data_IF_518436038452
#
_entry.id   IF_518436038452
#
_cell.length_a   1.000
_cell.length_b   1.000
_cell.length_c   1.000
_cell.angle_alpha   90.00
_cell.angle_beta   90.00
_cell.angle_gamma   90.00
#
_symmetry.space_group_name_H-M   'P 1'
#
loop_
_entity.id
_entity.type
_entity.pdbx_description
1 polymer ?
#
# COMPACT_ATOMS: atom_id res chain seq x y z
N UNK A 1 -9.08 -43.26 -45.98
CA UNK A 1 -9.44 -43.24 -44.46
C UNK A 1 -8.49 -43.05 -43.81
N UNK A 2 -7.28 -43.36 -43.97
CA UNK A 2 -6.03 -43.37 -42.89
C UNK A 2 -5.35 -41.62 -42.89
N UNK A 3 -5.49 -41.52 -43.99
CA UNK A 3 -5.07 -39.33 -44.02
C UNK A 3 -5.90 -38.56 -43.38
N UNK A 4 -6.90 -38.67 -42.92
CA UNK A 4 -7.81 -37.84 -41.69
C UNK A 4 -7.29 -38.36 -40.36
N UNK A 5 -7.10 -39.82 -40.21
CA UNK A 5 -7.09 -39.68 -38.73
C UNK A 5 -5.61 -39.16 -38.64
N UNK A 6 -4.32 -39.16 -38.98
CA UNK A 6 -2.95 -38.80 -38.89
C UNK A 6 -3.11 -37.01 -38.44
N UNK A 7 -4.11 -36.45 -39.48
CA UNK A 7 -4.32 -35.01 -38.90
C UNK A 7 -4.96 -34.89 -38.13
N UNK A 8 -5.76 -35.67 -37.69
CA UNK A 8 -6.34 -35.72 -36.10
C UNK A 8 -5.62 -35.71 -35.09
N UNK A 9 -4.94 -36.75 -35.29
CA UNK A 9 -3.70 -36.95 -34.16
C UNK A 9 -2.87 -35.52 -34.29
N UNK A 10 -2.61 -35.09 -35.35
CA UNK A 10 -1.32 -34.03 -35.66
C UNK A 10 -2.11 -32.30 -34.62
N UNK A 11 -3.74 -32.65 -34.94
CA UNK A 11 -4.17 -31.67 -34.41
C UNK A 11 -4.55 -31.64 -32.64
N UNK A 12 -4.70 -32.72 -32.08
CA UNK A 12 -4.95 -32.76 -30.74
C UNK A 12 -3.24 -32.68 -30.01
N UNK A 13 -2.21 -33.49 -30.47
CA UNK A 13 -0.89 -32.65 -30.38
C UNK A 13 -0.26 -31.35 -29.97
N UNK A 14 -0.56 -30.82 -31.03
CA UNK A 14 -0.59 -28.95 -31.00
C UNK A 14 -1.31 -28.61 -29.63
N UNK A 15 -2.82 -28.90 -29.33
CA UNK A 15 -3.56 -28.68 -28.42
C UNK A 15 -2.73 -28.99 -27.38
N UNK A 16 -1.98 -30.14 -27.13
CA UNK A 16 -1.56 -30.33 -25.86
C UNK A 16 -0.79 -29.68 -25.28
N UNK A 17 0.49 -29.35 -26.40
CA UNK A 17 1.73 -28.43 -26.10
C UNK A 17 1.45 -27.41 -26.20
N UNK A 18 0.02 -26.73 -26.62
CA UNK A 18 -0.45 -25.27 -26.01
C UNK A 18 -0.81 -25.14 -24.56
N UNK A 19 -1.60 -26.12 -24.16
CA UNK A 19 -2.02 -26.26 -22.78
C UNK A 19 -1.33 -26.45 -21.48
N UNK A 20 -0.13 -27.09 -21.70
CA UNK A 20 1.34 -27.43 -21.10
C UNK A 20 1.95 -26.34 -20.97
N UNK A 21 1.92 -25.34 -21.72
CA UNK A 21 2.56 -24.19 -22.39
C UNK A 21 1.92 -23.00 -21.41
N UNK A 22 0.58 -22.86 -21.50
CA UNK A 22 -0.27 -22.03 -20.88
C UNK A 22 -0.31 -22.37 -19.51
N UNK A 23 -0.29 -23.64 -18.92
CA UNK A 23 0.05 -24.41 -17.54
C UNK A 23 0.71 -23.64 -16.53
N UNK A 24 2.42 -24.40 -17.69
CA UNK A 24 3.13 -23.53 -17.06
C UNK A 24 3.65 -22.05 -16.94
N UNK A 25 2.99 -21.62 -17.64
CA UNK A 25 3.29 -19.95 -17.55
C UNK A 25 1.91 -19.16 -16.49
N UNK A 26 1.19 -20.10 -16.12
CA UNK A 26 0.19 -19.96 -15.06
C UNK A 26 0.40 -20.26 -13.44
N UNK A 27 1.48 -21.11 -13.63
CA UNK A 27 1.87 -21.70 -12.30
C UNK A 27 2.35 -20.57 -11.55
N UNK A 28 1.42 -20.21 -10.26
CA UNK A 28 1.77 -19.68 -9.24
C UNK A 28 2.97 -19.33 -8.87
N UNK A 29 3.98 -18.31 -9.19
CA UNK A 29 4.99 -17.91 -8.61
C UNK A 29 4.85 -18.32 -7.26
N UNK A 30 5.93 -19.22 -6.81
CA UNK A 30 5.86 -19.02 -5.54
C UNK A 30 5.98 -17.79 -4.75
N UNK A 31 5.09 -17.30 -3.82
CA UNK A 31 4.67 -16.12 -3.12
C UNK A 31 6.74 -16.38 -2.24
N UNK A 32 7.35 -16.12 -2.15
CA UNK A 32 8.35 -16.42 -0.82
C UNK A 32 8.01 -16.14 0.49
N UNK A 33 7.55 -16.82 1.27
CA UNK A 33 6.84 -16.63 2.72
C UNK A 33 7.18 -14.88 3.02
N UNK A 34 6.77 -14.47 2.93
CA UNK A 34 6.53 -13.14 3.80
C UNK A 34 7.30 -13.19 5.06
N UNK A 35 8.70 -12.78 4.97
CA UNK A 35 9.26 -12.75 6.03
C UNK A 35 8.50 -11.36 7.29
N UNK A 36 8.21 -12.05 7.86
CA UNK A 36 7.07 -10.25 8.76
C UNK A 36 8.77 -9.92 9.62
N UNK A 37 8.78 -8.59 8.99
CA UNK A 37 10.34 -8.69 9.89
C UNK A 37 10.08 -8.01 10.58
N UNK A 38 10.03 -7.81 11.87
CA UNK A 38 9.87 -7.42 13.00
C UNK A 38 10.48 -6.25 13.33
N UNK A 39 10.19 -4.64 13.09
CA UNK A 39 10.76 -3.66 13.05
C UNK A 39 11.69 -3.24 14.18
N UNK A 40 12.60 -3.94 14.60
CA UNK A 40 14.04 -2.80 15.77
C UNK A 40 13.61 -1.57 15.69
N UNK A 41 12.76 -0.79 15.89
CA UNK A 41 13.00 0.67 15.26
C UNK A 41 14.26 1.13 15.49
N UNK A 42 14.91 1.57 14.41
CA UNK A 42 16.51 2.52 14.32
C UNK A 42 15.99 3.56 15.51
N UNK A 43 17.47 3.55 16.00
CA UNK A 43 17.68 4.66 16.68
C UNK A 43 17.04 5.62 16.42
N UNK A 44 16.48 6.55 16.80
CA UNK A 44 16.32 8.01 15.70
C UNK A 44 17.92 8.84 15.96
N UNK A 45 18.14 9.05 14.64
CA UNK A 45 19.32 9.61 14.43
C UNK A 45 18.88 10.67 15.38
N UNK A 46 19.45 11.62 15.48
CA UNK A 46 18.78 13.24 16.29
C UNK A 46 18.92 14.15 14.75
N UNK A 47 17.71 14.58 14.89
CA UNK A 47 17.35 15.27 13.89
C UNK A 47 18.38 16.62 13.81
N UNK A 48 18.93 16.15 12.66
CA UNK A 48 19.82 17.16 11.74
C UNK A 48 19.14 19.00 11.60
N UNK A 49 19.63 19.48 12.53
CA UNK A 49 18.66 20.76 12.99
C UNK A 49 18.27 21.05 11.38
N UNK A 50 16.96 21.48 10.53
CA UNK A 50 16.10 21.38 9.73
C UNK A 50 17.12 22.72 9.41
N UNK A 51 18.17 22.50 8.63
CA UNK A 51 18.63 24.05 7.82
C UNK A 51 18.03 24.35 6.71
N UNK A 52 17.41 25.34 6.85
CA UNK A 52 16.53 26.40 6.36
C UNK A 52 17.16 26.79 5.01
N UNK A 53 18.01 26.78 4.93
CA UNK A 53 19.00 27.05 4.02
C UNK A 53 18.87 26.00 2.48
N UNK A 54 18.38 24.75 2.79
CA UNK A 54 18.19 23.61 1.73
C UNK A 54 17.06 23.62 1.13
N UNK A 55 16.43 24.20 0.29
CA UNK A 55 15.42 23.64 -0.79
C UNK A 55 15.50 22.37 -0.23
N UNK A 56 14.69 21.66 -0.53
CA UNK A 56 14.29 19.99 -0.46
C UNK A 56 14.71 20.15 -1.87
N UNK A 57 15.29 18.46 -2.33
CA UNK A 57 15.47 18.20 -3.80
C UNK A 57 14.61 18.44 -5.16
N UNK A 58 13.44 18.25 -4.34
CA UNK A 58 12.08 18.20 -4.99
C UNK A 58 11.56 19.88 -5.16
N UNK A 59 11.86 20.58 -4.31
CA UNK A 59 11.98 21.93 -4.60
C UNK A 59 12.74 22.69 -6.01
N UNK A 60 13.95 22.28 -5.79
CA UNK A 60 15.28 22.89 -6.80
C UNK A 60 14.96 22.56 -8.09
N UNK A 61 13.96 20.56 -8.38
CA UNK A 61 13.86 20.94 -10.17
C UNK A 61 12.67 21.26 -10.93
N UNK A 62 12.06 22.16 -9.52
CA UNK A 62 10.63 22.75 -10.41
C UNK A 62 11.11 24.23 -10.89
N UNK A 63 11.82 24.47 -10.08
CA UNK A 63 11.67 26.29 -10.30
C UNK A 63 11.91 26.42 -12.00
N UNK A 64 12.85 26.02 -13.21
CA UNK A 64 12.87 25.87 -14.02
C UNK A 64 11.60 25.68 -14.92
N UNK A 65 10.50 24.85 -14.68
CA UNK A 65 9.59 24.92 -15.36
C UNK A 65 8.14 26.04 -14.61
N UNK A 66 8.49 27.00 -14.79
CA UNK A 66 7.73 28.15 -14.00
C UNK A 66 6.48 28.84 -15.40
N UNK A 67 5.58 27.61 -15.77
CA UNK A 67 4.20 28.08 -15.83
C UNK A 67 3.68 28.25 -14.84
N UNK A 68 2.84 29.50 -14.55
CA UNK A 68 2.15 30.27 -13.48
C UNK A 68 1.32 28.89 -12.58
N UNK A 69 2.09 28.64 -11.36
CA UNK A 69 1.46 27.28 -10.63
C UNK A 69 -0.04 27.66 -10.20
N UNK A 70 -0.10 28.79 -10.20
CA UNK A 70 -1.77 29.82 -9.80
C UNK A 70 -2.39 29.51 -10.84
N UNK A 71 -1.97 29.06 -12.19
CA UNK A 71 -3.22 29.07 -13.18
C UNK A 71 -4.11 27.98 -12.87
N UNK A 72 -5.02 28.35 -11.85
CA UNK A 72 -6.48 27.24 -11.73
C UNK A 72 -7.06 26.80 -13.03
N UNK A 73 -7.18 27.53 -14.16
CA UNK A 73 -7.53 27.55 -15.44
C UNK A 73 -7.28 26.14 -15.74
N UNK A 74 -5.49 26.59 -16.38
CA UNK A 74 -4.98 25.40 -16.94
C UNK A 74 -5.31 24.15 -16.07
N UNK A 75 -5.02 24.09 -14.80
CA UNK A 75 -5.46 22.57 -13.92
C UNK A 75 -6.86 21.82 -14.27
N UNK A 76 -7.76 23.12 -14.58
CA UNK A 76 -9.23 22.42 -15.17
C UNK A 76 -8.69 21.94 -16.36
N UNK A 77 -8.28 22.57 -17.11
CA UNK A 77 -8.29 22.38 -18.64
C UNK A 77 -7.91 20.99 -18.88
N UNK A 78 -6.69 20.59 -17.73
CA UNK A 78 -5.46 19.40 -17.41
C UNK A 78 -6.89 18.05 -16.87
N UNK A 79 -7.69 18.96 -15.91
CA UNK A 79 -8.31 17.74 -15.63
C UNK A 79 -9.62 17.31 -16.77
N UNK A 80 -10.05 18.60 -17.19
CA UNK A 80 -10.82 17.99 -18.17
C UNK A 80 -10.30 17.24 -19.71
N UNK A 81 -8.77 17.31 -20.01
CA UNK A 81 -8.26 16.39 -20.83
C UNK A 81 -8.28 15.01 -20.70
N UNK A 82 -8.77 14.32 -19.55
CA UNK A 82 -8.71 13.19 -19.05
C UNK A 82 -10.12 12.33 -18.95
N UNK A 83 -11.06 13.24 -19.22
CA UNK A 83 -12.57 13.03 -18.99
C UNK A 83 -13.13 11.39 -19.75
N UNK A 84 -11.98 11.18 -20.58
CA UNK A 84 -12.57 9.77 -20.96
C UNK A 84 -12.16 8.54 -20.46
N UNK A 85 -11.37 8.68 -19.21
CA UNK A 85 -11.18 7.79 -17.90
C UNK A 85 -12.47 7.70 -17.29
N UNK A 86 -13.54 8.84 -16.91
CA UNK A 86 -14.55 8.46 -16.47
C UNK A 86 -16.04 7.91 -17.36
N UNK A 87 -15.14 7.12 -18.47
CA UNK A 87 -16.65 6.65 -19.25
C UNK A 87 -16.38 7.72 -20.26
N UNK A 88 -17.87 6.98 -21.63
CA UNK A 88 -18.03 7.72 -22.88
C UNK A 88 -18.78 8.81 -22.25
N UNK A 89 -19.08 9.73 -23.37
CA UNK A 89 -19.15 11.01 -23.48
C UNK A 89 -20.94 11.19 -22.79
N UNK A 90 -20.95 11.86 -21.96
CA UNK A 90 -23.05 11.43 -21.11
C UNK A 90 -22.85 10.42 -20.50
N UNK A 91 -21.97 9.61 -20.16
CA UNK A 91 -22.20 8.73 -19.02
C UNK A 91 -22.12 9.74 -17.57
N UNK A 92 -22.90 9.12 -16.73
CA UNK A 92 -23.20 9.94 -15.32
C UNK A 92 -22.16 9.93 -14.75
N UNK A 93 -21.26 8.97 -14.85
CA UNK A 93 -19.79 9.28 -13.46
C UNK A 93 -19.00 10.86 -14.44
N UNK A 94 -18.94 10.61 -15.89
CA UNK A 94 -18.29 11.45 -16.37
C UNK A 94 -18.99 12.91 -16.17
N UNK A 95 -20.08 12.94 -16.28
CA UNK A 95 -20.80 14.41 -16.24
C UNK A 95 -20.96 14.81 -14.90
N UNK A 96 -20.80 13.49 -13.89
CA UNK A 96 -20.35 14.00 -12.23
C UNK A 96 -19.28 14.72 -11.85
N UNK A 97 -17.87 13.65 -12.59
CA UNK A 97 -16.50 14.61 -12.76
C UNK A 97 -16.36 15.90 -13.00
N UNK A 98 -17.08 16.18 -14.44
CA UNK A 98 -16.78 17.36 -15.23
C UNK A 98 -17.66 18.58 -14.17
N UNK A 99 -18.56 18.12 -13.78
CA UNK A 99 -18.92 19.29 -12.78
C UNK A 99 -18.59 19.54 -11.50
N UNK A 100 -17.57 18.37 -10.86
CA UNK A 100 -16.68 18.38 -10.03
C UNK A 100 -15.47 19.39 -10.39
N UNK A 101 -15.12 19.55 -11.47
CA UNK A 101 -14.08 20.35 -11.97
C UNK A 101 -14.19 21.51 -12.23
N UNK A 102 -15.24 21.97 -12.43
CA UNK A 102 -16.33 23.27 -12.72
C UNK A 102 -16.49 24.08 -11.31
N UNK A 103 -16.58 23.30 -10.81
CA UNK A 103 -17.19 23.66 -9.04
C UNK A 103 -16.13 24.83 -8.53
N UNK A 104 -16.40 25.60 -7.48
CA UNK A 104 -15.83 26.51 -6.76
C UNK A 104 -14.85 25.60 -5.79
N UNK A 105 -15.38 24.39 -5.51
CA UNK A 105 -14.62 23.25 -4.43
C UNK A 105 -13.33 22.89 -5.25
N UNK A 106 -13.34 23.11 -6.72
CA UNK A 106 -11.92 22.24 -7.28
C UNK A 106 -10.69 23.45 -7.64
N UNK A 107 -11.61 24.81 -7.03
CA UNK A 107 -10.60 26.28 -6.95
C UNK A 107 -9.78 26.10 -5.57
N UNK A 108 -10.65 25.49 -4.47
CA UNK A 108 -9.92 25.70 -3.28
C UNK A 108 -8.90 24.57 -3.14
N UNK A 109 -9.08 23.62 -3.49
CA UNK A 109 -8.34 22.03 -4.21
C UNK A 109 -7.10 22.78 -4.25
N UNK A 110 -7.35 23.32 -5.80
CA UNK A 110 -5.65 23.53 -6.48
C UNK A 110 -5.08 24.51 -5.62
N UNK A 111 -5.81 25.32 -4.69
CA UNK A 111 -5.00 26.22 -4.01
C UNK A 111 -4.48 25.96 -3.11
N UNK A 112 -5.05 24.66 -2.38
CA UNK A 112 -4.20 23.95 -1.19
C UNK A 112 -3.40 22.77 -1.86
N UNK A 113 -3.23 22.25 -3.04
CA UNK A 113 -2.34 21.70 -4.24
C UNK A 113 -1.31 22.51 -4.38
N UNK A 114 -1.84 23.57 -4.98
CA UNK A 114 -0.40 24.45 -5.00
C UNK A 114 0.54 24.54 -3.97
N UNK A 115 -0.06 25.09 -3.05
CA UNK A 115 0.65 25.02 -1.67
C UNK A 115 2.13 23.59 -1.03
N UNK A 116 1.30 22.99 -1.69
CA UNK A 116 1.82 21.12 -1.33
C UNK A 116 3.12 21.38 -2.47
N UNK A 117 2.99 22.05 -3.30
CA UNK A 117 3.58 21.79 -4.78
C UNK A 117 5.78 21.82 -4.74
N UNK A 118 6.11 20.68 -5.26
CA UNK A 118 6.27 20.39 -6.32
C UNK A 118 5.60 19.00 -5.76
N UNK A 119 4.98 18.37 -4.80
CA UNK A 119 4.17 17.35 -4.67
C UNK A 119 2.33 17.16 -5.28
N UNK A 120 2.13 16.18 -5.28
CA UNK A 120 0.91 16.13 -5.94
C UNK A 120 -0.02 15.10 -4.60
N UNK A 121 -0.67 15.79 -3.63
CA UNK A 121 -1.45 15.10 -2.42
C UNK A 121 -2.41 14.25 -2.60
N UNK A 122 -2.34 13.14 -3.41
CA UNK A 122 -3.75 12.40 -3.57
C UNK A 122 -4.30 11.99 -2.16
N UNK A 123 -3.82 12.56 -1.09
CA UNK A 123 -5.23 12.62 0.04
C UNK A 123 -6.44 13.78 0.01
N UNK A 124 -5.64 14.91 -0.66
CA UNK A 124 -6.07 16.13 -0.92
C UNK A 124 -7.32 15.62 -2.19
N UNK A 125 -6.63 15.36 -3.27
CA UNK A 125 -7.64 14.80 -4.15
C UNK A 125 -8.56 13.88 -4.28
N UNK A 126 -8.41 13.33 -3.43
CA UNK A 126 -9.62 11.66 -2.92
C UNK A 126 -10.73 12.97 -2.36
N UNK A 127 -9.91 13.41 -0.80
CA UNK A 127 -11.32 14.53 0.03
C UNK A 127 -11.94 15.43 -1.22
N UNK A 128 -11.62 15.76 -1.95
CA UNK A 128 -11.94 16.89 -2.84
C UNK A 128 -12.98 16.13 -3.76
N UNK A 129 -12.86 14.67 -4.36
CA UNK A 129 -13.57 13.37 -4.96
C UNK A 129 -14.68 13.53 -4.11
N UNK A 130 -14.57 12.84 -2.85
CA UNK A 130 -15.62 12.57 -1.74
C UNK A 130 -16.19 13.64 -1.61
N UNK A 131 -15.97 14.98 -1.22
CA UNK A 131 -16.73 16.43 -1.23
C UNK A 131 -17.52 16.31 -2.20
N UNK A 132 -17.59 16.11 -3.13
CA UNK A 132 -18.60 16.14 -4.54
C UNK A 132 -18.90 14.89 -4.77
N UNK A 133 -19.68 13.74 -3.91
CA UNK A 133 -20.34 12.88 -4.17
C UNK A 133 -19.36 12.07 -4.95
N UNK A 134 -18.22 11.93 -5.25
CA UNK A 134 -17.76 10.79 -6.15
C UNK A 134 -16.85 9.89 -5.82
N UNK A 135 -16.96 8.55 -6.15
CA UNK A 135 -15.99 7.57 -5.26
C UNK A 135 -14.81 7.79 -5.33
N UNK A 136 -13.97 7.56 -4.45
CA UNK A 136 -12.05 7.94 -4.13
C UNK A 136 -11.73 6.91 -4.92
N UNK A 137 -10.56 7.11 -5.30
CA UNK A 137 -9.26 5.99 -5.67
C UNK A 137 -9.20 5.39 -3.95
N UNK A 138 -9.68 5.26 -2.72
CA UNK A 138 -8.90 4.64 -1.83
C UNK A 138 -9.05 3.22 -2.04
N UNK A 139 -10.57 3.14 -1.90
CA UNK A 139 -10.97 1.71 -1.77
C UNK A 139 -10.21 0.66 -2.60
N UNK A 140 -9.87 1.51 -4.01
CA UNK A 140 -9.53 0.85 -4.74
C UNK A 140 -8.28 0.37 -5.02
N UNK A 141 -7.24 1.30 -4.25
CA UNK A 141 -5.93 1.36 -4.13
C UNK A 141 -5.63 0.59 -2.92
N UNK A 142 -6.35 0.06 -1.66
CA UNK A 142 -6.18 -0.65 -0.69
C UNK A 142 -6.85 -1.76 -1.28
N UNK A 143 -7.55 -2.22 -2.38
CA UNK A 143 -8.22 -3.49 -3.00
C UNK A 143 -6.37 -3.68 -3.85
N UNK A 144 -6.12 -2.82 -4.67
CA UNK A 144 -4.75 -3.37 -5.27
C UNK A 144 -3.44 -3.39 -4.66
N UNK A 145 -3.55 -3.01 -3.45
CA UNK A 145 -2.54 -3.04 -2.46
C UNK A 145 -2.83 -5.11 -1.67
N UNK A 146 -3.75 -4.85 -1.78
CA UNK A 146 -4.25 -6.03 -1.44
C UNK A 146 -3.89 -7.44 -2.10
N UNK A 147 -4.25 -7.06 -3.32
CA UNK A 147 -3.88 -8.20 -4.44
C UNK A 147 -2.01 -8.56 -4.35
N UNK A 148 -1.55 -7.63 -4.06
CA UNK A 148 -0.02 -7.98 -4.06
C UNK A 148 0.66 -7.97 -2.84
N UNK A 149 -0.25 -7.80 -1.91
CA UNK A 149 0.13 -7.73 -0.43
C UNK A 149 -1.12 -8.39 1.03
N UNK A 150 -1.49 -9.66 0.59
CA UNK A 150 -2.66 -10.02 1.17
C UNK A 150 -2.63 -9.58 2.74
N UNK A 151 -1.98 -9.06 3.47
CA UNK A 151 -1.69 -9.53 5.09
C UNK A 151 -0.84 -8.26 5.25
N UNK A 152 -0.85 -7.44 6.64
CA UNK A 152 -0.17 -6.51 6.86
C UNK A 152 -0.25 -4.97 6.25
N UNK A 153 0.57 -3.93 7.09
CA UNK A 153 0.12 -2.60 6.47
C UNK A 153 1.76 -2.10 5.83
N UNK A 154 1.32 -1.43 5.25
CA UNK A 154 2.17 -0.74 4.17
C UNK A 154 3.77 -0.69 4.67
N UNK A 155 3.72 -0.42 6.39
CA UNK A 155 5.07 0.01 6.83
C UNK A 155 5.72 -1.42 7.31
N UNK A 156 4.69 -2.50 7.27
CA UNK A 156 5.78 -4.14 7.23
C UNK A 156 6.03 -4.52 6.59
N UNK A 157 6.11 -3.97 5.69
CA UNK A 157 6.71 -3.82 3.83
C UNK A 157 7.74 -3.22 3.34
N UNK A 158 7.87 -2.06 4.27
CA UNK A 158 9.29 -1.02 3.77
C UNK A 158 9.78 -1.47 3.75
N UNK A 159 10.48 -2.17 5.00
CA UNK A 159 11.93 -2.84 4.77
C UNK A 159 12.19 -3.64 3.83
N UNK A 160 11.55 -4.35 3.13
CA UNK A 160 11.49 -4.97 2.13
C UNK A 160 11.39 -4.48 0.58
N UNK A 161 10.98 -3.09 0.63
CA UNK A 161 10.27 -2.32 -0.30
C UNK A 161 12.36 -1.45 -0.23
N UNK A 162 12.40 -0.80 0.81
CA UNK A 162 14.03 -0.29 0.95
C UNK A 162 15.30 -1.69 0.45
N UNK A 163 14.88 -2.53 0.51
CA UNK A 163 16.09 -3.43 0.01
C UNK A 163 16.20 -3.25 -1.72
N UNK A 164 14.61 -3.85 -1.90
CA UNK A 164 14.76 -3.77 -3.29
C UNK A 164 15.16 -2.36 -3.93
N UNK A 165 14.61 -1.16 -3.42
CA UNK A 165 14.96 0.03 -4.13
C UNK A 165 16.54 0.09 -3.63
N UNK A 166 17.02 -0.40 -3.17
CA UNK A 166 18.79 -0.64 -2.99
C UNK A 166 19.63 -1.11 -3.91
N UNK A 167 19.05 -2.26 -3.73
CA UNK A 167 19.61 -3.60 -5.22
C UNK A 167 19.68 -2.69 -6.47
N UNK A 168 18.53 -1.63 -6.59
CA UNK A 168 18.26 -0.89 -8.33
C UNK A 168 19.58 -0.30 -8.10
N UNK A 169 19.54 0.55 -7.19
CA UNK A 169 20.64 1.59 -6.61
C UNK A 169 22.15 1.38 -7.08
N UNK A 170 22.33 0.06 -6.20
CA UNK A 170 23.65 -0.99 -6.92
C UNK A 170 24.03 -1.28 -8.05
N UNK A 171 22.70 -1.36 -9.15
CA UNK A 171 22.87 -2.05 -10.10
C UNK A 171 22.97 -0.81 -11.22
N UNK A 172 22.43 -0.08 -11.02
CA UNK A 172 22.73 1.68 -11.66
C UNK A 172 24.19 1.86 -11.49
N UNK A 173 24.63 2.40 -12.89
CA UNK A 173 25.84 3.17 -13.04
C UNK A 173 26.06 4.28 -11.95
N UNK A 174 26.41 4.42 -11.09
CA UNK A 174 26.81 5.56 -10.21
C UNK A 174 26.96 7.08 -11.75
N UNK A 175 26.32 8.02 -10.26
CA UNK A 175 26.01 9.40 -11.67
C UNK A 175 27.59 9.88 -11.58
N UNK A 176 28.00 10.26 -13.19
CA UNK A 176 28.79 10.21 -13.83
C UNK A 176 29.44 11.89 -12.98
N UNK A 177 28.63 12.62 -12.29
CA UNK A 177 28.73 13.47 -11.65
C UNK A 177 28.08 13.50 -9.99
N UNK A 178 28.97 14.86 -9.41
CA UNK A 178 28.51 14.90 -7.87
C UNK A 178 27.67 16.08 -7.72
N UNK A 179 27.13 16.65 -9.16
CA UNK A 179 26.21 18.25 -8.96
C UNK A 179 24.97 17.37 -8.38
N UNK A 180 24.74 18.46 -7.55
CA UNK A 180 23.05 18.68 -7.19
C UNK A 180 21.90 17.81 -8.14
N UNK A 181 21.82 18.16 -9.44
CA UNK A 181 20.88 18.07 -10.08
C UNK A 181 21.60 16.69 -10.72
N UNK A 182 22.32 16.27 -11.22
CA UNK A 182 22.62 15.08 -11.45
C UNK A 182 22.38 13.84 -10.07
N UNK A 183 22.92 13.94 -9.17
CA UNK A 183 22.17 13.02 -7.98
C UNK A 183 20.56 13.19 -8.01
N UNK A 184 19.81 14.65 -7.98
CA UNK A 184 18.45 14.19 -8.56
C UNK A 184 18.10 13.52 -9.40
N UNK A 185 18.71 13.69 -10.48
CA UNK A 185 18.20 12.64 -12.10
C UNK A 185 18.52 11.30 -11.65
N UNK A 186 19.89 10.67 -11.02
CA UNK A 186 20.19 9.33 -10.58
C UNK A 186 19.20 8.70 -9.69
N UNK A 187 18.47 9.54 -8.52
CA UNK A 187 17.21 9.45 -7.50
C UNK A 187 15.97 9.07 -8.21
N UNK A 188 15.21 10.06 -8.98
CA UNK A 188 14.50 10.16 -9.62
C UNK A 188 14.63 9.05 -10.86
N UNK A 189 15.46 8.64 -11.70
CA UNK A 189 15.68 7.43 -12.29
C UNK A 189 15.32 5.90 -11.71
N UNK A 190 16.41 5.68 -10.64
CA UNK A 190 15.98 4.64 -9.77
C UNK A 190 14.73 4.24 -9.02
N UNK A 191 14.30 5.67 -8.64
CA UNK A 191 12.32 5.24 -8.79
C UNK A 191 11.76 5.10 -9.37
N UNK A 192 11.93 5.45 -10.69
CA UNK A 192 11.35 4.96 -12.01
C UNK A 192 11.21 3.54 -11.99
N UNK A 193 12.53 3.21 -12.61
CA UNK A 193 13.08 1.87 -12.18
C UNK A 193 11.97 1.16 -11.39
N UNK A 194 12.27 1.30 -9.99
CA UNK A 194 11.64 0.37 -9.07
C UNK A 194 9.80 0.44 -9.48
N UNK A 195 9.47 1.40 -9.61
CA UNK A 195 8.07 2.05 -10.11
C UNK A 195 7.43 0.68 -11.33
N UNK A 196 8.78 0.05 -12.01
CA UNK A 196 8.22 -0.51 -13.16
C UNK A 196 7.86 -2.22 -12.75
N UNK A 197 7.91 -2.31 -11.64
CA UNK A 197 7.26 -3.60 -10.96
C UNK A 197 6.03 -3.11 -10.26
N UNK A 198 5.06 -3.30 -10.77
CA UNK A 198 3.55 -2.61 -10.37
C UNK A 198 2.92 -2.97 -9.02
N UNK A 199 3.34 -4.08 -8.37
CA UNK A 199 3.48 -4.26 -6.74
C UNK A 199 4.58 -2.93 -6.48
N UNK A 200 5.48 -3.13 -6.38
CA UNK A 200 6.30 -1.63 -5.80
C UNK A 200 5.74 -0.59 -5.96
N UNK A 201 5.15 -0.48 -7.04
CA UNK A 201 4.37 1.38 -7.40
C UNK A 201 3.31 1.38 -6.33
N UNK A 202 2.50 0.13 -6.74
CA UNK A 202 1.11 -0.32 -5.59
C UNK A 202 1.49 0.28 -4.12
N UNK A 203 2.43 0.02 -3.78
CA UNK A 203 2.95 -0.03 -2.10
C UNK A 203 3.27 1.37 -2.12
N UNK A 204 4.28 1.88 -3.11
CA UNK A 204 4.69 3.52 -3.01
C UNK A 204 3.36 4.34 -2.81
N UNK A 205 2.52 4.34 -3.83
CA UNK A 205 1.34 5.33 -4.01
C UNK A 205 0.77 5.40 -2.51
N UNK A 206 0.45 3.56 -1.74
CA UNK A 206 -0.18 3.76 -0.76
C UNK A 206 0.74 4.23 0.86
N UNK A 207 1.67 3.88 0.73
CA UNK A 207 2.57 4.47 1.76
C UNK A 207 2.86 5.68 1.18
N UNK A 208 3.25 6.33 0.27
CA UNK A 208 3.26 8.32 0.59
C UNK A 208 1.69 9.08 0.31
N UNK A 209 1.22 8.36 -0.65
CA UNK A 209 -0.16 9.09 -0.82
C UNK A 209 0.30 9.88 -1.90
N UNK A 210 0.70 9.56 -2.70
CA UNK A 210 1.63 10.80 -3.61
C UNK A 210 2.74 12.10 -3.18
N UNK A 211 3.08 12.08 -1.65
CA UNK A 211 3.45 12.87 -0.99
C UNK A 211 4.81 13.38 -1.32
N UNK A 212 5.89 14.30 -1.06
CA UNK A 212 6.93 14.85 -1.35
C UNK A 212 8.20 13.44 -0.56
N UNK A 213 7.70 12.89 0.97
CA UNK A 213 8.30 12.16 0.95
C UNK A 213 9.34 10.51 0.49
N UNK A 214 8.63 10.61 -0.89
CA UNK A 214 8.96 9.56 -1.53
C UNK A 214 10.13 9.59 -2.34
N UNK A 215 11.02 11.21 -2.56
CA UNK A 215 12.26 11.22 -2.42
C UNK A 215 12.88 11.21 -1.99
N UNK A 216 13.01 12.31 -0.72
CA UNK A 216 13.53 12.11 0.56
C UNK A 216 14.00 10.74 0.74
N UNK A 217 13.26 9.66 0.81
CA UNK A 217 13.20 8.51 1.22
C UNK A 217 13.86 7.41 -0.02
N UNK A 218 13.33 7.85 -0.80
CA UNK A 218 14.23 7.21 -1.81
C UNK A 218 16.15 7.66 -1.93
N UNK A 219 16.36 8.88 -1.77
CA UNK A 219 17.81 9.42 -1.52
C UNK A 219 18.48 8.71 -0.37
N UNK A 220 17.40 8.39 1.23
CA UNK A 220 18.69 8.16 2.16
C UNK A 220 18.58 6.51 1.74
N UNK A 221 17.67 5.79 1.26
CA UNK A 221 18.02 4.39 0.27
C UNK A 221 19.54 4.29 -0.47
N UNK A 222 19.42 5.52 -1.80
CA UNK A 222 20.35 5.68 -2.33
C UNK A 222 21.87 5.32 -1.56
N UNK A 223 21.59 6.61 -0.75
CA UNK A 223 23.19 7.17 0.47
C UNK A 223 23.21 5.70 1.02
N UNK A 224 22.28 4.39 1.29
CA UNK A 224 22.63 3.99 2.19
C UNK A 224 22.49 2.27 1.40
N UNK A 225 22.54 2.23 0.15
CA UNK A 225 21.94 1.09 -0.43
C UNK A 225 23.42 0.23 -0.27
N UNK A 226 24.49 0.48 0.04
CA UNK A 226 25.23 -1.19 0.30
C UNK A 226 25.48 -1.74 1.76
N UNK A 227 24.62 -1.02 2.64
CA UNK A 227 24.43 -1.22 4.09
C UNK A 227 23.21 -1.91 4.16
N UNK A 228 22.20 -1.29 3.93
CA UNK A 228 20.48 -2.14 3.60
C UNK A 228 20.55 -3.35 3.09
N UNK A 229 21.94 -3.77 1.85
CA UNK A 229 21.32 -5.16 0.99
C UNK A 229 22.09 -5.65 2.04
N UNK A 230 23.64 -4.90 2.46
CA UNK A 230 24.53 -5.92 3.22
C UNK A 230 23.21 -6.73 4.51
N UNK A 231 22.88 -5.42 5.25
CA UNK A 231 21.78 -6.16 6.99
C UNK A 231 21.18 -7.03 5.94
N UNK A 232 20.44 -6.85 5.11
CA UNK A 232 19.40 -7.69 4.77
C UNK A 232 20.17 -9.19 4.29
N UNK A 233 20.88 -9.30 4.77
CA UNK A 233 21.40 -10.75 4.26
C UNK A 233 22.19 -11.74 5.52
N UNK A 234 22.34 -10.87 6.18
CA UNK A 234 22.65 -11.72 7.28
C UNK A 234 21.40 -12.30 8.13
N UNK A 235 21.54 -13.40 8.50
CA UNK A 235 20.86 -14.09 9.18
C UNK A 235 20.20 -13.39 10.77
N UNK A 236 19.29 -12.97 10.72
CA UNK A 236 19.15 -12.24 11.86
C UNK A 236 19.36 -13.63 13.12
N UNK A 237 20.31 -13.62 13.75
CA UNK A 237 20.94 -14.44 15.32
C UNK A 237 19.25 -14.08 15.61
N UNK A 238 18.53 -15.82 15.75
CA UNK A 238 17.18 -15.66 16.67
C UNK A 238 18.13 -15.55 17.66
N UNK A 239 17.47 -14.56 18.40
CA UNK A 239 17.88 -14.06 20.31
C UNK A 239 17.20 -15.16 20.81
N UNK A 240 18.68 -15.89 21.50
CA UNK A 240 17.95 -17.13 22.61
C UNK A 240 17.40 -16.65 23.28
N UNK A 241 15.94 -17.08 23.98
CA UNK A 241 15.07 -16.95 25.20
C UNK A 241 16.45 -16.84 26.54
N UNK A 242 15.57 -16.02 27.21
CA UNK A 242 16.47 -15.40 28.51
C UNK A 242 16.59 -16.87 29.35
N UNK A 243 17.38 -17.04 29.34
CA UNK A 243 17.65 -18.61 30.48
C UNK A 243 16.73 -18.25 31.87
N UNK A 244 15.65 -18.54 32.02
CA UNK A 244 15.08 -18.73 33.61
C UNK A 244 15.76 -19.36 34.51
N UNK A 245 16.60 -18.62 35.15
CA UNK A 245 17.29 -19.11 36.38
C UNK A 245 16.48 -19.59 37.22
N UNK A 246 16.02 -21.29 37.45
CA UNK A 246 14.75 -21.56 38.21
C UNK A 246 15.50 -21.84 39.29
N UNK A 247 15.46 -20.95 40.37
CA UNK A 247 15.74 -21.18 41.96
C UNK A 247 15.57 -22.72 42.65
N UNK A 248 16.53 -23.10 43.05
CA UNK A 248 16.85 -24.47 44.10
C UNK A 248 15.57 -24.38 44.92
N UNK A 249 14.79 -26.41 44.48
CA UNK A 249 14.50 -26.59 45.46
C UNK A 249 14.88 -28.35 45.50
N UNK A 250 15.48 -28.16 46.31
CA UNK A 250 16.19 -29.80 46.57
C UNK A 250 15.11 -30.93 47.23
N UNK A 251 14.70 -31.79 46.46
CA UNK A 251 14.57 -33.19 47.64
C UNK A 251 15.35 -34.28 46.68
N UNK A 252 14.76 -35.55 46.92
CA UNK A 252 16.49 -36.62 46.17
C UNK A 252 16.12 -38.07 45.82
N UNK A 253 16.92 -38.64 45.44
CA UNK A 253 17.25 -39.77 44.94
C UNK A 253 16.43 -40.14 43.41
N UNK A 254 17.57 -40.95 42.97
CA UNK A 254 18.42 -42.12 42.81
C UNK A 254 19.18 -42.15 41.16
N UNK A 255 20.25 -42.87 41.60
CA UNK A 255 20.95 -42.97 40.39
C UNK A 255 20.48 -44.02 39.36
N UNK A 256 20.55 -43.84 37.82
CA UNK A 256 21.47 -44.61 36.99
C UNK A 256 20.79 -44.90 35.90
N UNK A 257 21.84 -43.71 34.72
CA UNK A 257 21.49 -43.71 33.36
C UNK A 257 22.69 -44.22 32.72
N UNK A 258 22.31 -45.42 32.18
CA UNK A 258 22.94 -46.04 31.27
C UNK A 258 23.02 -45.35 29.80
N UNK A 259 24.10 -45.32 29.24
CA UNK A 259 24.29 -44.99 27.61
C UNK A 259 23.56 -45.92 26.70
N UNK A 260 22.89 -45.12 25.93
CA UNK A 260 22.15 -46.17 24.94
C UNK A 260 21.68 -45.49 23.98
N UNK A 261 22.48 -45.06 22.88
CA UNK A 261 21.94 -44.85 21.19
C UNK A 261 20.70 -44.52 20.68
N UNK A 262 20.40 -43.77 20.63
CA UNK A 262 19.25 -43.66 19.69
C UNK A 262 19.69 -43.12 18.04
N UNK A 263 19.40 -44.49 17.68
CA UNK A 263 19.12 -45.02 16.48
C UNK A 263 17.94 -43.98 15.50
N UNK A 264 18.03 -43.68 14.02
CA UNK A 264 17.37 -43.15 13.71
C UNK A 264 16.34 -43.84 13.44
N UNK A 265 14.76 -43.70 13.80
CA UNK A 265 13.98 -44.31 12.29
C UNK A 265 12.75 -43.21 12.19
N UNK A 266 12.22 -43.35 10.93
CA UNK A 266 11.01 -42.64 10.82
C UNK A 266 9.70 -43.14 11.00
N UNK A 267 8.95 -42.05 11.12
CA UNK A 267 7.28 -42.47 11.51
C UNK A 267 6.62 -42.08 10.24
N UNK A 268 5.12 -42.42 9.48
CA UNK A 268 5.28 -43.06 8.76
C UNK A 268 3.91 -42.29 7.66
N UNK A 269 4.11 -42.65 6.48
CA UNK A 269 2.93 -42.84 5.20
C UNK A 269 1.50 -43.34 5.82
N UNK A 270 0.49 -42.87 5.58
CA UNK A 270 -1.06 -43.27 5.25
C UNK A 270 -1.70 -42.52 6.26
N UNK A 271 -2.89 -41.47 4.81
CA UNK A 271 -4.36 -41.57 4.94
C UNK A 271 -4.46 -40.58 4.37
N UNK A 272 -4.82 -40.91 2.92
CA UNK A 272 -5.59 -40.19 2.05
C UNK A 272 -6.89 -39.61 2.49
N UNK A 273 -7.24 -39.14 2.78
CA UNK A 273 -8.91 -38.45 2.69
C UNK A 273 -8.84 -38.02 1.19
N UNK A 274 -9.31 -37.97 0.19
CA UNK A 274 -10.30 -37.98 -1.02
C UNK A 274 -11.29 -36.51 -1.17
N UNK A 275 -10.57 -35.19 -1.83
CA UNK A 275 -11.08 -34.56 -1.70
C UNK A 275 -11.86 -34.58 -3.08
N UNK A 276 -13.48 -34.18 -3.31
CA UNK A 276 -13.79 -34.76 -4.45
C UNK A 276 -13.77 -33.47 -4.99
N UNK A 277 -13.50 -33.77 -6.60
CA UNK A 277 -13.03 -32.74 -7.94
C UNK A 277 -13.99 -31.84 -8.05
N UNK A 278 -13.72 -31.07 -8.08
CA UNK A 278 -14.85 -29.79 -8.67
C UNK A 278 -14.75 -29.79 -10.30
N UNK A 279 -15.91 -30.55 -11.03
CA UNK A 279 -16.00 -30.22 -12.29
C UNK A 279 -16.54 -28.89 -12.93
N UNK A 280 -16.16 -28.34 -14.21
CA UNK A 280 -16.95 -27.26 -14.67
C UNK A 280 -16.90 -26.36 -13.95
N UNK A 281 -15.75 -25.10 -14.13
CA UNK A 281 -16.47 -23.68 -14.29
C UNK A 281 -16.22 -23.22 -15.26
N UNK A 282 -16.88 -23.26 -16.20
CA UNK A 282 -17.45 -22.63 -17.14
C UNK A 282 -17.01 -20.59 -17.39
N UNK A 283 -16.33 -20.27 -18.10
CA UNK A 283 -15.86 -18.98 -18.24
C UNK A 283 -16.81 -18.34 -18.52
N UNK A 284 -17.45 -17.35 -17.37
CA UNK A 284 -17.69 -15.97 -17.59
C UNK A 284 -17.07 -14.89 -17.37
N UNK A 285 -17.50 -14.22 -18.63
CA UNK A 285 -16.88 -12.75 -18.66
C UNK A 285 -17.39 -12.01 -17.65
N UNK A 286 -16.46 -11.20 -16.38
CA UNK A 286 -17.17 -10.98 -15.76
C UNK A 286 -17.21 -9.36 -16.21
N UNK A 287 -18.30 -8.35 -16.87
CA UNK A 287 -17.74 -6.87 -16.71
C UNK A 287 -18.32 -6.41 -15.55
N UNK A 288 -17.68 -5.35 -15.77
CA UNK A 288 -17.50 -3.85 -14.82
C UNK A 288 -18.84 -3.44 -14.20
N UNK A 289 -20.43 -3.54 -14.80
CA UNK A 289 -21.32 -3.79 -14.47
C UNK A 289 -22.22 -4.79 -12.62
N UNK A 290 -21.38 -5.27 -12.95
CA UNK A 290 -22.07 -6.36 -11.51
C UNK A 290 -20.80 -6.04 -10.01
N UNK A 291 -19.97 -4.98 -10.02
CA UNK A 291 -19.69 -4.62 -8.72
C UNK A 291 -20.44 -3.59 -8.13
N UNK A 292 -21.39 -2.46 -9.04
CA UNK A 292 -22.16 -1.17 -8.71
C UNK A 292 -23.71 -1.48 -8.28
N UNK A 293 -23.79 -2.84 -8.07
CA UNK A 293 -25.16 -2.64 -8.25
C UNK A 293 -26.51 -2.59 -7.15
N UNK A 294 -25.34 -2.93 -5.72
CA UNK A 294 -26.04 -3.28 -4.34
C UNK A 294 -25.89 -2.08 -3.17
N UNK A 295 -25.16 -0.53 -3.62
CA UNK A 295 -24.98 -0.19 -2.43
C UNK A 295 -26.09 1.23 -2.52
N UNK A 296 -26.80 1.48 -3.62
CA UNK A 296 -27.47 2.65 -3.59
C UNK A 296 -28.93 2.75 -3.28
N UNK A 297 -29.36 1.57 -2.58
CA UNK A 297 -30.69 1.85 -1.92
C UNK A 297 -31.19 2.42 -0.79
N UNK A 298 -30.27 2.90 0.04
CA UNK A 298 -30.25 3.80 1.36
C UNK A 298 -29.52 4.94 1.44
N UNK A 299 -29.33 5.98 0.79
CA UNK A 299 -29.17 7.15 0.60
C UNK A 299 -30.50 7.86 0.61
N UNK A 300 -31.07 8.45 1.97
CA UNK A 300 -31.30 9.17 2.00
C UNK A 300 -30.87 10.63 2.70
N UNK A 301 -31.43 11.74 2.99
CA UNK A 301 -30.87 13.37 3.27
C UNK A 301 -29.75 12.74 3.96
N UNK A 302 -28.60 13.45 3.38
CA UNK A 302 -27.54 14.02 4.26
C UNK A 302 -27.50 14.84 5.22
N UNK A 303 -27.24 14.76 6.91
CA UNK A 303 -27.07 16.27 7.64
C UNK A 303 -26.00 16.68 7.47
N UNK A 304 -25.39 18.10 7.78
CA UNK A 304 -24.16 18.50 7.62
C UNK A 304 -23.22 17.96 8.50
N UNK A 305 -22.10 17.46 8.58
CA UNK A 305 -21.01 16.72 9.63
C UNK A 305 -20.25 17.83 10.29
N UNK A 306 -20.15 17.33 11.30
CA UNK A 306 -19.21 18.30 12.59
C UNK A 306 -17.75 18.89 11.63
N UNK A 307 -17.39 20.12 11.76
CA UNK A 307 -15.74 20.94 11.10
C UNK A 307 -14.83 20.07 11.96
N UNK A 308 -13.87 19.44 11.36
CA UNK A 308 -12.80 19.46 11.84
C UNK A 308 -12.31 19.65 13.12
N UNK A 309 -12.19 20.85 13.58
CA UNK A 309 -11.98 21.52 14.38
C UNK A 309 -12.86 20.90 15.88
N UNK A 310 -14.11 20.44 15.71
CA UNK A 310 -14.41 19.75 16.94
C UNK A 310 -14.26 18.51 17.20
N UNK A 311 -13.93 17.68 16.41
CA UNK A 311 -13.38 16.22 16.55
C UNK A 311 -11.64 16.42 16.99
N UNK A 312 -11.23 17.49 16.53
CA UNK A 312 -9.47 17.53 17.09
C UNK A 312 -9.56 18.58 18.44
N UNK A 313 -10.59 19.20 19.30
CA UNK A 313 -10.67 19.45 20.30
C UNK A 313 -11.48 18.51 21.40
N UNK A 314 -11.63 17.70 21.29
CA UNK A 314 -12.76 16.28 21.78
C UNK A 314 -11.87 15.52 22.07
N UNK A 315 -11.15 15.34 21.54
CA UNK A 315 -10.30 13.83 21.33
C UNK A 315 -8.76 14.07 22.26
N UNK A 316 -8.25 15.89 21.60
CA UNK A 316 -7.13 16.25 22.66
C UNK A 316 -7.22 16.16 24.02
N UNK A 317 -8.74 15.98 24.02
CA UNK A 317 -8.77 16.03 25.80
C UNK A 317 -9.43 14.84 26.57
N UNK A 318 -9.42 13.88 26.29
CA UNK A 318 -9.81 12.46 26.38
C UNK A 318 -8.62 11.44 26.31
N UNK A 319 -7.54 11.81 25.13
CA UNK A 319 -7.11 10.78 25.23
C UNK A 319 -5.46 10.79 24.93
N UNK A 320 -4.44 10.53 24.93
CA UNK A 320 -3.27 10.57 24.84
C UNK A 320 -2.91 11.36 23.59
N UNK A 321 -1.78 12.02 23.53
CA UNK A 321 -1.35 12.98 22.23
C UNK A 321 -1.15 11.41 21.68
N UNK A 322 -0.14 10.11 21.40
CA UNK A 322 0.04 9.19 20.92
C UNK A 322 -1.26 8.53 20.56
N UNK A 323 -2.40 8.00 21.23
CA UNK A 323 -3.46 7.37 20.84
C UNK A 323 -4.27 8.24 19.61
N UNK A 324 -4.62 9.87 20.03
CA UNK A 324 -5.18 10.91 19.23
C UNK A 324 -4.21 11.03 17.82
N UNK A 325 -2.59 10.92 17.50
CA UNK A 325 -2.00 10.77 16.62
C UNK A 325 -1.83 10.00 16.02
N UNK A 326 -1.92 8.39 16.25
CA UNK A 326 -2.13 7.21 15.34
C UNK A 326 -4.11 7.69 15.31
N UNK A 327 -5.08 7.55 15.93
CA UNK A 327 -6.07 7.36 15.03
C UNK A 327 -6.27 8.27 14.29
N UNK A 328 -5.74 9.52 14.58
CA UNK A 328 -5.93 10.88 13.02
C UNK A 328 -4.96 10.32 11.92
N UNK A 329 -4.14 9.87 12.08
CA UNK A 329 -3.35 8.95 11.15
C UNK A 329 -3.93 7.94 10.26
N UNK A 330 -4.42 6.84 10.99
CA UNK A 330 -5.81 5.63 10.73
C UNK A 330 -6.88 6.72 10.10
N UNK A 331 -7.40 7.19 10.65
CA UNK A 331 -8.77 8.17 9.73
C UNK A 331 -7.99 9.10 8.68
N UNK A 332 -7.23 9.59 8.50
CA UNK A 332 -6.34 10.25 7.45
C UNK A 332 -6.03 9.27 6.18
N UNK A 333 -5.33 7.90 6.41
CA UNK A 333 -4.90 7.17 6.05
C UNK A 333 -5.88 6.28 5.42
N UNK A 334 -6.87 5.91 6.05
CA UNK A 334 -8.05 5.13 5.47
C UNK A 334 -9.56 5.41 5.08
N UNK A 335 -9.59 6.78 5.45
CA UNK A 335 -10.89 7.41 5.41
C UNK A 335 -11.96 6.94 6.64
N UNK A 336 -12.77 8.07 6.75
CA UNK A 336 -13.08 8.25 8.13
C UNK A 336 -14.23 6.63 8.34
N UNK A 337 -15.01 6.01 6.84
CA UNK A 337 -15.59 4.85 7.35
C UNK A 337 -14.72 3.21 7.69
N UNK A 338 -13.10 3.31 6.83
CA UNK A 338 -12.79 2.35 7.07
C UNK A 338 -11.52 2.80 8.01
N UNK A 339 -11.55 3.91 8.32
CA UNK A 339 -10.44 4.04 9.37
C UNK A 339 -11.02 4.04 10.56
N UNK A 340 -12.56 4.01 11.22
CA UNK A 340 -13.34 3.66 12.17
C UNK A 340 -13.15 1.84 12.60
N UNK A 341 -13.48 1.65 11.12
CA UNK A 341 -13.09 0.26 11.42
C UNK A 341 -12.03 -0.36 12.20
N UNK A 342 -11.00 0.17 11.52
CA UNK A 342 -9.77 -0.47 11.87
C UNK A 342 -9.23 0.08 13.69
N UNK A 343 -9.56 1.36 14.14
CA UNK A 343 -9.84 1.59 15.54
C UNK A 343 -10.68 0.68 15.72
N UNK A 344 -11.68 0.31 15.38
CA UNK A 344 -12.25 -0.65 16.30
C UNK A 344 -11.83 -1.75 16.71
N UNK A 345 -10.39 -2.48 15.85
CA UNK A 345 -10.27 -3.25 15.90
C UNK A 345 -8.57 -3.45 17.02
N UNK A 346 -7.80 -1.75 16.34
CA UNK A 346 -6.81 -1.59 17.09
C UNK A 346 -7.14 -1.08 18.24
N UNK A 347 -7.65 0.12 18.76
CA UNK A 347 -8.49 1.21 19.86
C UNK A 347 -9.72 1.54 19.86
N UNK A 348 -10.68 0.23 20.61
CA UNK A 348 -12.01 0.15 20.55
C UNK A 348 -12.66 1.32 21.40
N UNK A 349 -11.50 1.97 22.24
CA UNK A 349 -12.19 2.96 23.26
C UNK A 349 -12.13 4.66 22.53
N UNK A 350 -11.38 4.41 21.55
CA UNK A 350 -11.01 6.24 20.78
C UNK A 350 -11.78 5.65 19.58
N UNK A 351 -12.21 4.36 19.00
CA UNK A 351 -13.80 4.42 17.92
C UNK A 351 -14.70 4.74 18.20
N UNK A 352 -15.36 4.42 19.33
CA UNK A 352 -16.77 4.70 20.20
C UNK A 352 -16.14 5.89 20.45
N UNK A 353 -15.51 6.70 20.65
CA UNK A 353 -15.55 8.26 21.02
C UNK A 353 -15.77 8.80 19.78
N UNK A 354 -15.04 8.32 18.69
CA UNK A 354 -15.51 8.91 17.15
C UNK A 354 -16.26 8.59 16.36
N UNK A 355 -17.00 7.53 16.53
CA UNK A 355 -18.51 7.05 15.80
C UNK A 355 -19.19 7.90 16.26
N UNK A 356 -19.61 8.62 17.74
CA UNK A 356 -20.75 9.53 18.10
C UNK A 356 -20.63 10.91 17.20
N UNK A 357 -19.29 11.24 16.59
CA UNK A 357 -18.62 12.43 16.32
C UNK A 357 -18.79 11.81 14.25
N UNK A 358 -19.20 11.00 13.99
CA UNK A 358 -19.07 10.51 12.56
C UNK A 358 -20.52 9.81 12.19
N UNK A 359 -21.52 9.69 13.21
CA UNK A 359 -22.72 9.34 12.99
C UNK A 359 -23.57 10.07 14.24
N UNK A 360 -23.44 11.33 13.95
CA UNK A 360 -24.45 12.11 14.99
C UNK A 360 -25.98 11.94 15.02
N UNK A 361 -26.54 10.93 14.11
CA UNK A 361 -28.33 10.75 13.93
C UNK A 361 -28.48 9.57 14.27
N UNK A 362 -27.88 8.93 15.26
CA UNK A 362 -28.72 7.58 16.11
C UNK A 362 -29.56 8.06 17.26
N UNK A 363 -29.57 8.22 17.63
CA UNK A 363 -30.00 8.87 19.24
C UNK A 363 -31.51 9.93 19.21
N UNK A 364 -31.61 9.85 18.20
CA UNK A 364 -33.02 10.84 18.21
C UNK A 364 -34.58 9.94 17.41
N UNK A 365 -34.67 8.66 17.96
CA UNK A 365 -35.91 8.34 17.46
C UNK A 365 -36.23 7.28 18.32
#
# INVERSE_FOLDING_TARGET
MKIKLMHILGCLAIVGVIGVGIWVMRQPRGIEPVVIYKVTVPEPRPAKAADTSNMTLTQKMVVENTRDVNDVQWAIDKALENLDQYGPEGAPRREAFKKAILSPAFVEYQKKENANYPSFDLTLWWDFLESQGLSSGRMAQEANFRNFFPTGEYADYEPMMRKKLAEIFLEMASPDSTSDDDIVRHTVAGMMEFRKDYANLTWMRGQFNGYNGDLDWADNIRQNAATIVANATSPQETLEAPSIETEFFTQPTQNDFVEENVEIQPLPTAAAKEIPARENLETLPLTDEEIEAEPMKYLGDIPKLPTEESIETTIKEHFSPQRFSTAMQTLNQYGPKEGLRRLKESDPEVAAHLEHLVQPNKEND
#
